data_IF_855621215150
#
_entry.id   IF_855621215150
#
_cell.length_a   1.000
_cell.length_b   1.000
_cell.length_c   1.000
_cell.angle_alpha   90.00
_cell.angle_beta   90.00
_cell.angle_gamma   90.00
#
_symmetry.space_group_name_H-M   'P 1'
#
loop_
_entity.id
_entity.type
_entity.pdbx_description
1 polymer ?
#
# COMPACT_ATOMS: atom_id res chain seq x y z
N UNK A 1 10.71 18.29 4.03
CA UNK A 1 12.02 17.99 4.49
C UNK A 1 11.89 16.61 5.45
N UNK A 2 11.47 17.02 6.99
CA UNK A 2 11.45 15.89 7.79
C UNK A 2 10.27 14.87 7.79
N UNK A 3 9.59 14.60 6.50
CA UNK A 3 8.47 13.37 6.85
C UNK A 3 9.15 12.47 5.85
N UNK A 4 10.07 12.31 4.64
CA UNK A 4 10.63 11.67 3.89
C UNK A 4 11.64 11.07 4.71
N UNK A 5 12.48 11.61 5.62
CA UNK A 5 13.82 11.22 6.12
C UNK A 5 13.42 10.66 7.55
N UNK A 6 12.35 10.72 8.21
CA UNK A 6 11.55 10.07 9.36
C UNK A 6 11.44 8.50 8.76
N UNK A 7 10.07 8.40 7.76
CA UNK A 7 10.03 7.23 7.24
C UNK A 7 11.23 6.49 6.54
N UNK A 8 12.17 7.05 6.22
CA UNK A 8 13.44 6.19 6.11
C UNK A 8 14.33 5.44 7.15
N UNK A 9 14.51 6.37 7.76
CA UNK A 9 15.14 5.98 9.22
C UNK A 9 14.31 4.52 9.87
N UNK A 10 12.57 5.20 9.69
CA UNK A 10 11.85 4.00 10.19
C UNK A 10 12.09 2.80 9.30
N UNK A 11 12.14 3.09 8.41
CA UNK A 11 12.25 1.43 6.98
C UNK A 11 13.20 0.90 7.12
N UNK A 12 14.79 1.37 7.53
CA UNK A 12 15.76 1.32 7.65
C UNK A 12 16.21 0.39 9.01
N UNK A 13 15.36 0.48 9.79
CA UNK A 13 15.46 -0.41 10.82
C UNK A 13 14.52 -1.31 10.55
N UNK A 14 13.89 -1.75 9.80
CA UNK A 14 13.46 -3.42 9.37
C UNK A 14 14.37 -3.72 8.33
N UNK A 15 14.66 -3.04 7.55
CA UNK A 15 15.43 -3.22 6.09
C UNK A 15 16.47 -2.44 6.06
N UNK A 16 17.69 -2.65 6.40
CA UNK A 16 18.75 -2.12 5.91
C UNK A 16 19.15 -1.25 4.50
N UNK A 17 18.77 -0.30 4.94
CA UNK A 17 18.60 0.66 2.98
C UNK A 17 20.13 1.37 2.93
N UNK A 18 20.73 1.45 1.57
CA UNK A 18 21.56 1.97 1.24
C UNK A 18 21.31 3.13 0.39
N UNK A 19 22.57 3.89 0.74
CA UNK A 19 22.19 5.36 -0.21
C UNK A 19 21.45 5.59 -1.32
N UNK A 20 21.76 5.15 -2.33
CA UNK A 20 21.30 4.36 -3.74
C UNK A 20 19.74 4.66 -3.57
N UNK A 21 19.31 3.53 -2.39
CA UNK A 21 17.53 2.65 -1.88
C UNK A 21 16.84 4.71 -1.30
N UNK A 22 17.79 4.89 -0.62
CA UNK A 22 17.44 6.46 0.21
C UNK A 22 16.89 7.20 -0.89
N UNK A 23 18.03 7.83 -2.05
CA UNK A 23 17.90 8.57 -3.02
C UNK A 23 16.70 8.42 -3.67
N UNK A 24 15.91 7.26 -4.64
CA UNK A 24 15.15 6.60 -5.32
C UNK A 24 13.99 7.11 -4.25
N UNK A 25 13.75 6.55 -2.98
CA UNK A 25 12.68 6.83 -2.81
C UNK A 25 12.61 8.10 -2.23
N UNK A 26 13.69 9.23 -1.49
CA UNK A 26 13.15 10.41 -2.40
C UNK A 26 12.80 11.07 -3.17
N UNK A 27 13.51 10.65 -4.19
CA UNK A 27 12.78 10.99 -5.42
C UNK A 27 11.45 10.30 -5.92
N UNK A 28 10.96 9.99 -5.65
CA UNK A 28 9.62 9.28 -5.75
C UNK A 28 8.82 9.98 -4.83
N UNK A 29 9.33 10.41 -3.17
CA UNK A 29 8.14 10.98 -2.35
C UNK A 29 7.28 12.15 -2.92
N UNK A 30 7.41 12.80 -3.53
CA UNK A 30 6.78 14.00 -3.98
C UNK A 30 5.37 13.78 -4.40
N UNK A 31 5.28 12.46 -5.68
CA UNK A 31 4.25 12.09 -6.54
C UNK A 31 3.39 11.18 -5.32
N UNK A 32 4.14 10.43 -4.64
CA UNK A 32 3.61 9.32 -3.72
C UNK A 32 2.54 9.89 -2.52
N UNK A 33 3.39 10.85 -1.99
CA UNK A 33 2.66 11.51 -0.60
C UNK A 33 1.63 12.79 -1.54
N UNK A 34 1.78 12.88 -2.49
CA UNK A 34 0.10 13.80 -3.13
C UNK A 34 -0.87 13.00 -3.80
N UNK A 35 -0.51 11.58 -3.95
CA UNK A 35 -1.59 10.38 -4.41
C UNK A 35 -1.78 10.05 -2.84
N UNK A 36 -1.31 9.74 -1.78
CA UNK A 36 -1.46 9.42 -0.55
C UNK A 36 -2.73 10.70 -0.10
N UNK A 37 -2.25 11.56 -0.23
CA UNK A 37 -3.13 13.00 1.04
C UNK A 37 -4.08 12.76 -0.24
N UNK A 38 -3.90 13.11 -1.59
CA UNK A 38 -5.54 12.49 -2.55
C UNK A 38 -6.15 11.56 -1.82
N UNK A 39 -5.83 10.47 -2.06
CA UNK A 39 -6.40 9.11 -1.34
C UNK A 39 -7.54 9.49 0.04
N UNK A 40 -6.95 9.99 0.56
CA UNK A 40 -7.04 10.13 2.30
C UNK A 40 -8.21 11.53 1.88
N UNK A 41 -8.14 12.51 1.55
CA UNK A 41 -9.06 13.34 1.36
C UNK A 41 -10.09 12.60 0.93
N UNK A 42 -10.62 11.77 -0.04
CA UNK A 42 -11.55 11.12 -0.43
C UNK A 42 -11.76 9.80 -0.08
N UNK A 43 -10.96 9.18 1.47
CA UNK A 43 -11.57 8.25 1.68
C UNK A 43 -12.81 8.71 2.65
N UNK A 44 -13.95 7.50 2.44
CA UNK A 44 -15.29 7.42 3.53
C UNK A 44 -15.01 7.45 4.28
N UNK A 45 -15.83 7.48 5.66
CA UNK A 45 -16.13 7.49 6.27
C UNK A 45 -16.66 5.98 7.04
N UNK A 46 -15.12 5.40 7.44
CA UNK A 46 -15.86 3.94 7.70
C UNK A 46 -16.04 3.99 9.38
N UNK A 47 -17.33 3.41 9.71
CA UNK A 47 -17.89 3.16 10.90
C UNK A 47 -17.34 2.08 11.43
N UNK A 48 -17.52 1.92 13.07
CA UNK A 48 -16.64 0.55 13.69
C UNK A 48 -17.19 -0.84 13.37
N UNK A 49 -18.23 -1.00 12.56
CA UNK A 49 -18.89 -2.40 12.17
C UNK A 49 -19.20 -2.62 10.54
N UNK A 50 -19.36 -1.56 9.75
CA UNK A 50 -19.41 -2.07 8.79
C UNK A 50 -18.52 -3.09 7.78
N UNK A 51 -18.83 -3.90 7.31
CA UNK A 51 -17.88 -4.98 6.65
C UNK A 51 -17.72 -4.16 5.43
N UNK A 52 -19.32 -3.75 4.50
CA UNK A 52 -19.08 -3.67 3.38
C UNK A 52 -18.68 -2.18 3.08
N UNK A 53 -18.48 -1.34 3.91
CA UNK A 53 -18.11 0.04 3.98
C UNK A 53 -16.71 -0.01 3.97
N UNK A 54 -16.07 -1.08 4.58
CA UNK A 54 -14.48 -1.15 4.67
C UNK A 54 -14.20 -1.75 3.35
N UNK A 55 -14.65 -2.80 2.59
CA UNK A 55 -14.08 -3.60 1.86
C UNK A 55 -14.45 -2.27 0.44
N UNK A 56 -15.17 -1.71 0.04
CA UNK A 56 -15.81 -0.29 -0.29
C UNK A 56 -14.79 0.49 -0.62
N UNK A 57 -14.50 1.14 0.73
CA UNK A 57 -13.37 2.30 0.48
C UNK A 57 -12.17 1.57 0.50
N UNK A 58 -11.63 0.21 0.69
CA UNK A 58 -10.58 0.00 0.08
C UNK A 58 -10.08 0.02 -1.62
N UNK A 59 -11.12 -0.56 -1.79
CA UNK A 59 -11.77 -0.93 -3.63
C UNK A 59 -11.60 0.62 -4.37
N UNK A 60 -12.31 1.45 -3.25
CA UNK A 60 -12.52 2.66 -3.98
C UNK A 60 -11.47 3.79 -3.98
N UNK A 61 -9.72 3.50 -2.81
CA UNK A 61 -9.02 3.43 -2.88
C UNK A 61 -8.08 3.45 -4.27
N UNK A 62 -8.02 1.63 -4.22
CA UNK A 62 -7.30 0.82 -5.20
C UNK A 62 -7.83 1.26 -6.95
N UNK A 63 -9.18 1.85 -6.96
CA UNK A 63 -9.53 2.73 -8.18
C UNK A 63 -9.14 3.59 -8.35
N UNK A 64 -8.95 4.73 -7.31
CA UNK A 64 -8.50 5.85 -7.85
C UNK A 64 -6.54 6.10 -7.50
N UNK A 65 -5.86 5.05 -7.21
CA UNK A 65 -4.31 5.32 -7.65
C UNK A 65 -4.80 4.77 -9.11
N UNK A 66 -5.09 3.29 -9.49
CA UNK A 66 -5.13 2.89 -10.63
C UNK A 66 -5.74 4.30 -12.09
N UNK A 67 -6.41 5.29 -11.45
CA UNK A 67 -6.79 6.06 -12.36
C UNK A 67 -5.79 7.46 -12.42
N UNK A 68 -4.77 7.62 -11.24
CA UNK A 68 -3.80 8.42 -11.34
C UNK A 68 -2.43 7.40 -12.19
N UNK A 69 -2.39 6.23 -12.02
CA UNK A 69 -1.42 5.75 -12.81
C UNK A 69 -1.92 5.76 -14.28
N UNK A 70 -3.06 4.98 -14.85
CA UNK A 70 -3.46 5.42 -16.23
C UNK A 70 -3.56 6.68 -16.93
N UNK A 71 -3.26 7.71 -16.30
CA UNK A 71 -3.06 9.53 -16.44
C UNK A 71 -1.59 9.89 -16.71
N UNK A 72 -1.15 8.53 -16.15
CA UNK A 72 0.14 8.77 -15.98
C UNK A 72 1.05 9.85 -15.12
N UNK A 73 0.32 10.29 -13.98
CA UNK A 73 0.14 11.21 -12.90
C UNK A 73 1.15 10.41 -12.01
N UNK A 74 1.10 9.37 -12.06
CA UNK A 74 1.94 8.62 -10.89
C UNK A 74 2.43 6.98 -11.53
N UNK A 75 3.24 6.67 -11.33
CA UNK A 75 4.36 5.42 -11.88
C UNK A 75 3.51 4.25 -10.36
N UNK A 76 4.05 2.81 -10.92
CA UNK A 76 4.23 1.54 -10.51
C UNK A 76 4.47 1.71 -8.49
N UNK A 77 6.03 2.36 -8.32
CA UNK A 77 6.17 2.63 -7.50
C UNK A 77 5.89 3.30 -6.69
N UNK A 78 5.42 4.74 -7.10
CA UNK A 78 4.50 5.80 -6.24
C UNK A 78 3.12 5.28 -6.09
N UNK A 79 2.89 4.53 -6.79
CA UNK A 79 1.38 4.06 -6.26
C UNK A 79 1.64 2.92 -5.10
N UNK A 80 2.39 1.60 -4.98
CA UNK A 80 3.32 1.38 -3.79
C UNK A 80 3.57 2.07 -2.38
N UNK A 81 4.50 3.04 -2.76
CA UNK A 81 4.66 3.89 -2.09
C UNK A 81 3.33 4.95 -1.44
N UNK A 82 2.27 5.31 -2.14
CA UNK A 82 1.42 5.88 -1.32
C UNK A 82 0.54 5.28 -0.40
N UNK A 83 0.49 3.60 -1.06
CA UNK A 83 -0.51 2.92 -0.03
C UNK A 83 0.68 2.59 1.11
N UNK A 84 1.53 2.61 1.04
CA UNK A 84 2.41 2.28 2.32
C UNK A 84 2.41 4.09 3.04
N UNK A 85 2.01 5.27 2.60
CA UNK A 85 2.23 6.39 3.38
C UNK A 85 0.35 6.05 3.74
N UNK A 86 -0.57 5.94 2.98
CA UNK A 86 -1.79 5.93 3.43
C UNK A 86 -2.06 4.78 4.96
N UNK A 87 -0.86 3.26 4.96
CA UNK A 87 -0.93 2.60 5.86
C UNK A 87 -0.05 3.27 7.31
N UNK A 88 0.57 4.04 7.10
CA UNK A 88 1.28 4.56 8.20
C UNK A 88 0.04 5.61 8.77
N UNK A 89 -0.38 6.52 8.10
CA UNK A 89 -0.89 8.23 8.21
C UNK A 89 -2.21 7.84 8.54
N UNK A 90 -3.14 6.50 7.45
CA UNK A 90 -4.68 6.59 8.04
C UNK A 90 -5.11 5.42 8.89
N UNK A 91 -5.30 5.54 9.81
CA UNK A 91 -5.98 4.11 10.94
C UNK A 91 -7.00 3.75 10.41
N UNK A 92 -7.78 4.53 9.39
CA UNK A 92 -8.88 3.72 8.41
C UNK A 92 -8.75 3.06 7.49
N UNK A 93 -8.06 4.06 6.90
CA UNK A 93 -6.92 2.89 5.79
C UNK A 93 -6.53 1.56 5.87
N UNK A 94 -5.62 1.59 7.00
CA UNK A 94 -5.50 0.24 7.75
C UNK A 94 -6.54 -0.79 8.10
N UNK A 95 -8.03 -0.67 9.00
CA UNK A 95 -8.67 -1.13 8.52
C UNK A 95 -9.38 -1.93 7.45
N UNK A 96 -9.65 -0.79 6.36
CA UNK A 96 -9.99 -1.30 5.52
C UNK A 96 -9.57 -1.92 4.24
N UNK A 97 -7.63 -2.17 4.44
CA UNK A 97 -6.36 -3.00 3.75
C UNK A 97 -7.16 -4.08 4.59
N UNK A 98 -6.74 -4.38 6.09
CA UNK A 98 -6.72 -5.74 6.30
C UNK A 98 -7.84 -6.41 6.23
N UNK A 99 -9.19 -5.86 6.51
CA UNK A 99 -10.85 -6.07 6.23
C UNK A 99 -10.28 -6.84 4.38
N UNK A 100 -10.00 -6.39 3.43
CA UNK A 100 -9.92 -6.69 2.15
C UNK A 100 -8.80 -8.13 2.71
N UNK A 101 -7.21 -7.76 2.62
CA UNK A 101 -6.59 -8.90 3.03
C UNK A 101 -7.51 -9.99 3.52
N UNK A 102 -7.84 -9.99 4.83
CA UNK A 102 -8.35 -11.15 5.13
C UNK A 102 -9.64 -11.99 4.15
N UNK A 103 -10.22 -11.04 3.65
CA UNK A 103 -10.92 -11.49 2.55
C UNK A 103 -10.61 -12.22 1.42
N UNK A 104 -9.67 -11.83 0.88
CA UNK A 104 -8.97 -12.03 -0.16
C UNK A 104 -7.77 -13.57 -0.42
N UNK A 105 -7.43 -13.54 1.19
CA UNK A 105 -7.21 -15.03 0.93
C UNK A 105 -8.18 -16.18 0.39
N UNK A 106 -9.39 -15.91 0.09
CA UNK A 106 -10.08 -16.80 -0.13
C UNK A 106 -10.58 -16.55 -1.73
N UNK A 107 -9.65 -15.37 -2.33
CA UNK A 107 -10.67 -15.65 -3.74
C UNK A 107 -9.91 -16.26 -4.86
N UNK A 108 -10.69 -16.87 -5.86
CA UNK A 108 -9.74 -17.43 -6.64
C UNK A 108 -9.51 -16.29 -8.07
N UNK A 109 -8.86 -17.39 -8.79
CA UNK A 109 -7.95 -16.69 -9.92
C UNK A 109 -8.94 -15.68 -10.91
N UNK A 110 -10.39 -15.82 -10.93
CA UNK A 110 -10.99 -15.02 -11.65
C UNK A 110 -11.88 -13.90 -10.79
N UNK A 111 -12.06 -14.31 -9.52
CA UNK A 111 -12.22 -12.96 -9.08
C UNK A 111 -11.08 -12.16 -8.31
N UNK A 112 -10.14 -12.72 -8.66
CA UNK A 112 -8.41 -11.71 -8.46
C UNK A 112 -8.52 -10.51 -9.43
N UNK A 113 -8.53 -11.36 -11.11
CA UNK A 113 -9.16 -10.43 -12.26
C UNK A 113 -9.62 -9.43 -12.37
N UNK A 114 -10.77 -10.26 -11.63
CA UNK A 114 -11.82 -7.97 -11.72
C UNK A 114 -11.59 -7.06 -10.76
N UNK A 115 -10.29 -7.51 -9.68
CA UNK A 115 -10.01 -6.32 -8.85
C UNK A 115 -9.31 -5.26 -9.12
N UNK A 116 -9.09 -3.68 -8.83
CA UNK A 116 -8.08 -2.65 -9.45
C UNK A 116 -7.04 -3.61 -9.39
N UNK A 117 -6.01 -2.91 -10.36
CA UNK A 117 -4.47 -3.54 -10.62
C UNK A 117 -3.74 -3.69 -9.27
N UNK A 118 -4.06 -2.11 -8.80
CA UNK A 118 -3.25 -1.70 -7.87
C UNK A 118 -3.66 -2.76 -6.28
N UNK A 119 -4.94 -3.52 -6.26
CA UNK A 119 -5.33 -4.63 -4.93
C UNK A 119 -4.53 -6.01 -5.55
N UNK A 120 -4.87 -6.68 -6.68
CA UNK A 120 -4.40 -7.08 -7.54
C UNK A 120 -2.58 -7.48 -6.95
N UNK A 121 -2.21 -5.77 -7.20
CA UNK A 121 -0.55 -6.41 -7.07
C UNK A 121 -0.22 -6.37 -5.20
N UNK A 122 -1.44 -6.16 -4.48
CA UNK A 122 -1.08 -6.16 -2.86
C UNK A 122 -1.66 -7.50 -2.33
N UNK A 123 -2.74 -8.28 -3.40
CA UNK A 123 -2.44 -9.82 -3.23
C UNK A 123 -1.73 -10.82 -3.46
N UNK A 124 -0.78 -10.30 -4.44
CA UNK A 124 0.57 -10.82 -4.93
C UNK A 124 1.29 -10.61 -4.36
N UNK A 125 1.48 -9.56 -3.73
CA UNK A 125 2.74 -9.30 -1.99
C UNK A 125 2.34 -10.22 -1.03
N UNK A 126 1.31 -10.54 -0.76
CA UNK A 126 0.46 -11.11 0.39
C UNK A 126 0.96 -12.42 0.48
N UNK A 127 0.81 -13.42 -1.55
CA UNK A 127 1.00 -14.48 -1.36
C UNK A 127 2.82 -14.75 -1.45
N UNK A 128 3.19 -13.90 -1.95
CA UNK A 128 5.01 -14.15 -2.03
C UNK A 128 5.60 -13.46 -0.66
N UNK A 129 5.21 -13.55 0.45
CA UNK A 129 6.10 -12.91 1.58
C UNK A 129 7.09 -12.71 1.36
N UNK A 130 8.39 -11.98 1.07
CA UNK A 130 9.54 -11.74 0.90
C UNK A 130 10.31 -13.07 1.42
N UNK A 131 10.50 -13.87 1.23
CA UNK A 131 11.52 -15.07 1.22
C UNK A 131 13.04 -14.06 1.91
N UNK A 132 13.41 -13.93 2.83
CA UNK A 132 14.18 -13.01 3.97
C UNK A 132 14.26 -13.15 5.19
N UNK A 133 13.68 -14.43 5.83
CA UNK A 133 14.34 -14.72 7.23
C UNK A 133 15.22 -15.95 7.22
N UNK A 134 16.40 -15.82 7.11
CA UNK A 134 17.39 -16.89 7.76
C UNK A 134 16.81 -17.75 8.27
N UNK A 135 16.18 -18.85 8.28
CA UNK A 135 16.82 -20.25 8.79
C UNK A 135 17.50 -20.27 9.90
N UNK A 136 17.27 -19.58 11.28
CA UNK A 136 18.36 -19.97 12.49
C UNK A 136 17.84 -21.26 12.83
N UNK A 137 18.22 -22.43 12.25
CA UNK A 137 18.40 -23.82 12.39
C UNK A 137 19.63 -24.22 12.13
N UNK A 138 20.86 -23.77 12.16
CA UNK A 138 22.06 -24.78 12.63
C UNK A 138 22.28 -25.33 14.03
N UNK A 139 21.70 -26.92 13.97
CA UNK A 139 21.93 -27.64 15.34
C UNK A 139 23.56 -28.12 14.89
#
# INVERSE_FOLDING_TARGET
MAEVDNFLDELAVQMPLSTSERERIRALWPEAERAADECERHMPTIGWLSFRKRYRAFMDICQRLDRLQTDGSIDDEQAQLALTLLRRRSRSYRKAENMFAARARGYSLGQRQQLPLTAQQLIKAMQFPLQGSPDQNEE
#
